data_IF_197484877837
#
_entry.id   IF_197484877837
#
_cell.length_a   1.000
_cell.length_b   1.000
_cell.length_c   1.000
_cell.angle_alpha   90.00
_cell.angle_beta   90.00
_cell.angle_gamma   90.00
#
_symmetry.space_group_name_H-M   'P 1'
#
loop_
_entity.id
_entity.type
_entity.pdbx_description
1 polymer ?
#
# COMPACT_ATOMS: atom_id res chain seq x y z
N UNK A 1 -5.15 17.06 20.53
CA UNK A 1 -3.67 17.43 19.91
C UNK A 1 -4.47 17.67 18.12
N UNK A 2 -4.06 18.91 18.00
CA UNK A 2 -4.51 18.91 16.40
C UNK A 2 -3.58 18.64 15.44
N UNK A 3 -3.61 17.51 14.66
CA UNK A 3 -3.08 17.24 13.97
C UNK A 3 -2.79 18.06 12.55
N UNK A 4 -1.44 17.93 11.90
CA UNK A 4 -1.83 18.84 10.44
C UNK A 4 -1.25 17.89 9.62
N UNK A 5 -1.64 17.44 8.27
CA UNK A 5 -1.38 16.75 7.04
C UNK A 5 0.14 17.36 7.23
N UNK A 6 0.87 16.13 6.51
CA UNK A 6 2.14 16.65 5.57
C UNK A 6 2.19 16.71 4.24
N UNK A 7 2.59 18.06 3.98
CA UNK A 7 2.30 18.68 2.88
C UNK A 7 3.72 19.04 2.01
N UNK A 8 4.75 18.81 2.60
CA UNK A 8 6.31 19.70 2.35
C UNK A 8 7.12 18.14 1.47
N UNK A 9 6.89 18.74 0.38
CA UNK A 9 7.48 17.77 -0.73
C UNK A 9 9.32 17.09 0.23
N UNK A 10 10.08 18.10 1.17
CA UNK A 10 10.85 17.36 1.36
C UNK A 10 10.68 16.52 2.46
N UNK A 11 9.87 16.37 3.06
CA UNK A 11 9.86 15.60 4.11
C UNK A 11 8.61 14.40 3.83
N UNK A 12 8.13 14.60 2.83
CA UNK A 12 7.58 13.12 1.73
C UNK A 12 9.21 12.24 1.64
N UNK A 13 9.66 13.06 0.84
CA UNK A 13 11.00 12.63 0.36
C UNK A 13 11.75 12.11 1.58
N UNK A 14 11.71 12.62 2.54
CA UNK A 14 12.45 12.00 3.65
C UNK A 14 12.12 10.81 4.21
N UNK A 15 10.86 10.89 4.72
CA UNK A 15 10.39 9.74 4.61
C UNK A 15 10.20 8.12 3.70
N UNK A 16 10.29 8.54 2.57
CA UNK A 16 10.73 7.46 1.87
C UNK A 16 11.98 6.56 1.41
N UNK A 17 12.91 8.09 1.68
CA UNK A 17 14.44 7.70 2.41
C UNK A 17 14.21 6.91 3.96
N UNK A 18 13.47 7.21 4.58
CA UNK A 18 13.63 6.31 5.50
C UNK A 18 13.20 5.15 5.80
N UNK A 19 12.27 4.84 4.95
CA UNK A 19 11.56 3.50 4.45
C UNK A 19 12.33 2.36 3.41
N UNK A 20 13.42 3.31 3.04
CA UNK A 20 14.44 2.13 1.89
C UNK A 20 14.40 1.00 2.49
N UNK A 21 14.72 0.22 3.38
CA UNK A 21 15.47 -0.90 3.95
C UNK A 21 14.28 -1.45 4.38
N UNK A 22 12.68 -0.95 4.60
CA UNK A 22 11.23 -1.36 4.77
C UNK A 22 10.41 -1.09 3.03
N UNK A 23 10.76 -2.14 2.62
CA UNK A 23 10.36 -2.06 1.01
C UNK A 23 8.90 -2.34 1.15
N UNK A 24 7.83 -3.22 2.48
CA UNK A 24 6.68 -2.97 2.55
C UNK A 24 6.42 -1.58 3.12
N UNK A 25 6.98 -1.17 4.04
CA UNK A 25 6.33 -0.32 4.79
C UNK A 25 5.88 1.44 3.80
N UNK A 26 7.23 1.39 2.64
CA UNK A 26 7.43 1.89 1.79
C UNK A 26 6.35 2.21 0.80
N UNK A 27 6.20 0.82 -0.13
CA UNK A 27 5.16 0.40 -0.69
C UNK A 27 3.89 0.64 -0.20
N UNK A 28 3.64 0.96 0.99
CA UNK A 28 2.40 1.40 1.95
C UNK A 28 2.10 2.98 2.26
N UNK A 29 3.68 3.60 2.35
CA UNK A 29 3.52 4.96 2.24
C UNK A 29 3.27 5.42 0.89
N UNK A 30 3.59 5.07 -0.04
CA UNK A 30 3.07 5.31 -1.57
C UNK A 30 2.60 5.51 -2.21
N UNK A 31 1.42 4.46 -1.54
CA UNK A 31 0.55 3.83 -2.20
C UNK A 31 -0.66 5.14 -0.89
N UNK A 32 -0.32 5.21 0.07
CA UNK A 32 -1.66 5.48 1.11
C UNK A 32 -0.96 7.90 0.35
N UNK A 33 -0.48 8.22 0.33
CA UNK A 33 0.08 9.18 -0.45
C UNK A 33 -0.51 9.39 -1.71
N UNK A 34 -0.21 8.51 -2.51
CA UNK A 34 -1.45 8.68 -4.02
C UNK A 34 -2.51 8.42 -4.73
N UNK A 35 -3.03 7.65 -3.42
CA UNK A 35 -4.36 6.82 -3.56
C UNK A 35 -5.62 7.55 -2.64
N UNK A 36 -4.94 8.25 -1.86
CA UNK A 36 -6.25 8.69 -0.48
C UNK A 36 -7.16 7.96 -0.17
N UNK A 37 -6.78 6.65 -0.07
CA UNK A 37 -7.42 6.09 0.19
C UNK A 37 -7.33 5.09 2.02
N UNK A 38 -7.96 4.47 2.51
CA UNK A 38 -8.11 4.62 3.55
C UNK A 38 -6.75 3.67 4.03
N UNK A 39 -6.02 3.72 5.00
CA UNK A 39 -5.24 2.46 5.20
C UNK A 39 -5.53 1.01 4.95
N UNK A 40 -6.46 1.05 6.15
CA UNK A 40 -7.47 -0.15 6.27
C UNK A 40 -7.92 -0.57 4.54
N UNK A 41 -8.26 0.03 4.27
CA UNK A 41 -8.62 -0.48 2.32
C UNK A 41 -7.91 -0.71 1.69
N UNK A 42 -6.35 -0.78 2.00
CA UNK A 42 -4.85 -0.83 1.55
C UNK A 42 -4.41 -2.15 2.02
N UNK A 43 -4.78 -2.35 3.36
CA UNK A 43 -4.32 -3.70 4.00
C UNK A 43 -5.10 -4.58 3.64
N UNK A 44 -6.26 -4.89 2.68
CA UNK A 44 -7.04 -5.42 2.28
C UNK A 44 -6.74 -6.40 1.08
N UNK A 45 -5.47 -5.33 0.15
CA UNK A 45 -5.25 -5.49 -0.91
C UNK A 45 -4.85 -6.98 -1.06
N UNK A 46 -5.20 -8.41 -1.83
CA UNK A 46 -3.62 -9.28 -2.29
C UNK A 46 -3.06 -8.67 -3.18
N UNK A 47 -1.88 -9.89 -3.15
CA UNK A 47 -1.03 -9.63 -4.02
C UNK A 47 -1.72 -10.03 -5.68
N UNK A 48 -2.40 -10.44 -6.01
CA UNK A 48 -3.44 -11.53 -6.84
C UNK A 48 -3.40 -9.91 -7.51
N UNK A 49 -4.38 -9.01 -6.98
CA UNK A 49 -5.17 -7.96 -7.31
C UNK A 49 -4.25 -6.93 -7.83
N UNK A 50 -2.82 -6.73 -7.17
CA UNK A 50 -1.85 -5.96 -8.00
C UNK A 50 -0.67 -6.12 -8.67
N UNK A 51 -0.34 -7.44 -8.37
CA UNK A 51 0.87 -8.51 -9.39
C UNK A 51 0.58 -7.91 -10.82
N UNK A 52 -0.16 -8.12 -11.67
CA UNK A 52 -0.40 -8.15 -12.75
C UNK A 52 -0.92 -6.65 -13.44
N UNK A 53 -0.71 -5.80 -12.53
CA UNK A 53 -1.45 -4.48 -13.20
C UNK A 53 -0.14 -3.96 -13.40
N UNK A 54 -0.62 -2.91 -14.67
CA UNK A 54 0.20 -1.96 -15.34
C UNK A 54 -0.22 -0.44 -14.69
N UNK A 55 0.90 0.36 -15.50
CA UNK A 55 1.25 2.07 -15.08
C UNK A 55 -0.48 1.81 -16.26
N UNK A 56 -0.87 2.95 -15.13
CA UNK A 56 -2.79 3.88 -15.56
C UNK A 56 -3.90 2.47 -15.07
N UNK A 57 -3.52 1.23 -14.98
CA UNK A 57 -4.48 0.35 -14.40
C UNK A 57 -5.15 0.73 -13.16
N UNK A 58 -6.34 0.51 -13.39
CA UNK A 58 -7.28 1.08 -11.93
C UNK A 58 -7.81 -0.15 -11.37
N UNK A 59 -7.21 -0.49 -10.15
CA UNK A 59 -7.87 -1.62 -9.37
C UNK A 59 -9.02 -1.08 -8.51
N UNK A 60 -10.60 -1.82 -8.31
CA UNK A 60 -10.85 -1.48 -7.80
C UNK A 60 -11.28 -2.18 -6.50
N UNK A 61 -11.27 -1.54 -5.27
CA UNK A 61 -11.54 -1.89 -4.09
C UNK A 61 -12.66 -1.46 -3.33
N UNK A 62 -13.22 -2.77 -3.06
CA UNK A 62 -14.33 -2.73 -2.10
C UNK A 62 -14.25 -1.77 -1.16
N UNK A 63 -14.90 -0.86 -0.35
CA UNK A 63 -14.74 -0.69 0.97
C UNK A 63 -15.70 -1.42 1.89
N UNK A 64 -15.29 -2.08 2.48
CA UNK A 64 -16.34 -2.99 4.06
C UNK A 64 -17.05 -2.04 4.91
N UNK A 65 -16.36 -0.97 5.09
CA UNK A 65 -17.66 -0.06 5.57
C UNK A 65 -18.48 0.40 5.43
N UNK A 66 -18.48 0.87 4.20
CA UNK A 66 -19.36 1.90 3.23
C UNK A 66 -20.59 0.93 1.97
N UNK A 67 -19.30 -0.13 1.61
CA UNK A 67 -20.01 -1.13 0.31
C UNK A 67 -20.07 -0.35 -1.22
N UNK A 68 -19.00 1.19 -0.54
CA UNK A 68 -18.82 2.00 -2.06
C UNK A 68 -17.61 1.29 -2.34
N UNK A 69 -17.17 1.35 -4.04
CA UNK A 69 -15.91 0.80 -4.37
C UNK A 69 -15.43 2.85 -4.60
N UNK A 70 -14.09 2.22 -4.17
CA UNK A 70 -12.69 3.32 -4.56
C UNK A 70 -12.12 2.55 -5.47
N UNK A 71 -11.39 3.66 -6.32
CA UNK A 71 -10.39 3.20 -7.71
C UNK A 71 -9.32 3.61 -7.16
N UNK A 72 -8.33 2.70 -7.01
CA UNK A 72 -6.79 2.36 -6.55
C UNK A 72 -6.12 2.58 -8.58
N UNK A 73 -5.39 3.79 -9.01
CA UNK A 73 -4.86 4.11 -9.93
C UNK A 73 -3.16 3.64 -9.76
N UNK A 74 -2.76 2.90 -10.08
CA UNK A 74 -1.43 2.41 -10.35
C UNK A 74 -0.53 3.23 -11.19
N UNK A 75 -0.22 3.93 -10.67
CA UNK A 75 1.15 5.40 -11.22
C UNK A 75 2.72 4.63 -11.27
N UNK A 76 3.63 5.32 -11.86
CA UNK A 76 4.95 5.30 -12.33
C UNK A 76 6.01 4.63 -10.88
N UNK A 77 4.93 5.77 -9.76
CA UNK A 77 6.17 5.31 -8.63
C UNK A 77 5.24 3.99 -7.61
N UNK A 78 4.28 3.91 -7.88
CA UNK A 78 3.73 2.78 -7.32
C UNK A 78 3.68 1.35 -7.80
N UNK A 79 4.24 1.55 -8.90
CA UNK A 79 4.34 0.42 -10.20
C UNK A 79 6.31 0.18 -9.44
N UNK A 80 6.70 0.88 -9.72
CA UNK A 80 8.31 0.60 -9.45
C UNK A 80 8.08 0.32 -7.90
N UNK A 81 8.03 0.94 -6.94
CA UNK A 81 8.03 0.67 -5.22
C UNK A 81 7.35 -0.89 -5.16
N UNK A 82 6.16 -1.29 -6.26
CA UNK A 82 5.21 -2.50 -6.08
C UNK A 82 6.19 -3.93 -6.59
N UNK A 83 6.67 -3.57 -7.68
CA UNK A 83 7.98 -4.51 -8.22
C UNK A 83 9.02 -4.74 -6.76
N UNK A 84 10.06 -3.88 -6.63
CA UNK A 84 10.85 -3.87 -5.79
C UNK A 84 10.35 -4.43 -4.67
N UNK A 85 9.00 -4.38 -4.18
CA UNK A 85 8.34 -5.05 -2.88
C UNK A 85 8.41 -6.95 -3.06
N UNK A 86 7.44 -7.18 -4.44
CA UNK A 86 7.22 -8.56 -4.59
C UNK A 86 8.58 -9.54 -4.90
N UNK A 87 9.67 -8.67 -5.45
CA UNK A 87 11.21 -9.34 -5.45
C UNK A 87 11.87 -9.77 -4.30
N UNK A 88 11.13 -9.22 -3.29
CA UNK A 88 11.81 -9.41 -1.63
C UNK A 88 10.55 -10.70 -0.47
N UNK A 89 9.83 -10.92 -1.31
CA UNK A 89 8.54 -11.63 -0.30
C UNK A 89 8.07 -12.68 -1.91
N UNK A 90 7.73 -13.96 -1.46
CA UNK A 90 7.11 -15.07 -2.11
C UNK A 90 5.50 -14.37 -2.80
N UNK A 91 5.75 -13.90 -3.83
CA UNK A 91 4.42 -13.23 -4.35
C UNK A 91 3.56 -14.17 -4.78
N UNK A 92 2.83 -15.38 -3.72
CA UNK A 92 1.56 -15.90 -4.05
C UNK A 92 0.14 -15.05 -4.31
N UNK A 93 -0.39 -15.46 -4.97
CA UNK A 93 -1.48 -14.67 -5.27
C UNK A 93 -2.58 -14.21 -4.01
N UNK A 94 -2.88 -15.46 -3.67
CA UNK A 94 -4.07 -15.53 -2.42
C UNK A 94 -3.54 -14.75 -0.67
N UNK A 95 -1.88 -14.25 -0.94
CA UNK A 95 -1.96 -13.57 0.33
C UNK A 95 -2.11 -12.26 0.13
N UNK A 96 -2.26 -11.71 1.11
CA UNK A 96 -2.35 -10.51 1.32
C UNK A 96 -0.90 -9.40 0.73
N UNK A 97 -0.91 -8.40 0.31
CA UNK A 97 0.08 -7.88 -0.36
C UNK A 97 0.78 -6.98 1.00
N UNK A 98 -0.20 -6.12 2.12
CA UNK A 98 0.84 -6.00 2.94
C UNK A 98 0.57 -6.76 4.25
N UNK A 99 1.09 -7.90 4.55
CA UNK A 99 1.39 -9.05 5.48
C UNK A 99 1.68 -8.43 6.77
N UNK A 100 0.95 -8.85 7.87
CA UNK A 100 1.04 -8.59 9.30
C UNK A 100 3.03 -9.78 9.33
N UNK A 101 3.72 -8.57 10.46
CA UNK A 101 5.18 -9.53 10.91
C UNK A 101 4.81 -10.62 12.14
N UNK A 102 3.79 -10.97 12.63
CA UNK A 102 3.56 -12.02 13.28
C UNK A 102 3.24 -13.24 12.48
N UNK A 103 3.49 -13.42 10.80
CA UNK A 103 3.95 -14.78 10.47
C UNK A 103 2.44 -15.37 10.66
N UNK A 104 1.55 -15.10 10.94
CA UNK A 104 -0.49 -15.94 10.12
C UNK A 104 -0.22 -14.58 9.02
N UNK A 105 -0.64 -15.13 8.47
CA UNK A 105 -1.51 -14.64 6.73
C UNK A 105 -2.64 -13.80 6.97
N UNK A 106 -2.46 -12.57 7.90
CA UNK A 106 -3.42 -11.33 8.68
C UNK A 106 -2.37 -10.21 8.62
N UNK A 107 -3.89 -9.81 7.81
CA UNK A 107 -3.66 -7.92 7.87
C UNK A 107 -2.94 -7.26 9.27
N UNK A 108 -2.02 -6.51 8.98
CA UNK A 108 -1.64 -5.74 9.99
C UNK A 108 -2.60 -5.31 11.15
N UNK A 109 -2.69 -5.71 12.39
CA UNK A 109 -3.58 -5.24 13.13
C UNK A 109 -3.59 -4.02 13.50
N UNK A 110 -4.56 -3.46 13.91
CA UNK A 110 -4.59 -1.82 14.27
C UNK A 110 -4.28 -2.05 15.64
N UNK A 111 -3.06 -1.15 15.84
CA UNK A 111 -2.31 -0.38 17.15
C UNK A 111 -3.44 0.32 17.99
N UNK A 112 -4.08 -0.09 19.13
CA UNK A 112 -4.69 0.72 19.64
C UNK A 112 -4.32 2.61 19.85
#
# INVERSE_FOLDING_TARGET
>A
MKVEPIVSAKDIKSIKRLLSNRPRDRLLFICGCNSGLRVQDLLALKIGDVKYTNIGDRIVIREKKTGKENVFMINKEIKVALDEYLKTIEARDEHFLFKSRKGKNEPLPHMP
#
